data_IF_152070587437
#
_entry.id   IF_152070587437
#
_cell.length_a   1.000
_cell.length_b   1.000
_cell.length_c   1.000
_cell.angle_alpha   90.00
_cell.angle_beta   90.00
_cell.angle_gamma   90.00
#
_symmetry.space_group_name_H-M   'P 1'
#
loop_
_entity.id
_entity.type
_entity.pdbx_description
1 polymer ?
#
# COMPACT_ATOMS: atom_id res chain seq x y z
N UNK A 1 18.49 2.78 15.92
CA UNK A 1 17.77 1.80 15.35
C UNK A 1 16.47 0.93 16.13
N UNK A 2 15.21 1.43 15.60
CA UNK A 2 14.09 0.88 16.04
C UNK A 2 13.42 0.52 14.77
N UNK A 3 13.70 -0.39 14.39
CA UNK A 3 12.91 -1.03 12.65
C UNK A 3 11.28 -0.99 13.17
N UNK A 4 10.47 -0.49 12.78
CA UNK A 4 9.05 0.04 12.75
C UNK A 4 8.76 -1.62 12.16
N UNK A 5 8.23 -2.55 13.21
CA UNK A 5 7.28 -3.74 12.89
C UNK A 5 6.13 -2.95 11.58
N UNK A 6 6.21 -3.03 10.36
CA UNK A 6 4.39 -2.88 9.76
C UNK A 6 4.21 -4.02 9.11
N UNK A 7 4.22 -5.03 10.19
CA UNK A 7 3.79 -6.61 9.86
C UNK A 7 3.23 -7.43 10.35
N UNK A 8 1.80 -6.77 11.18
CA UNK A 8 1.05 -7.69 12.53
C UNK A 8 -0.29 -7.30 11.82
N UNK A 9 -1.07 -6.93 10.81
CA UNK A 9 -2.26 -6.29 11.37
C UNK A 9 -2.82 -6.91 9.35
N UNK A 10 -2.94 -8.27 9.28
CA UNK A 10 -3.01 -9.21 8.35
C UNK A 10 -3.29 -10.60 8.30
N UNK A 11 -3.10 -11.41 9.38
CA UNK A 11 -2.60 -12.55 9.92
C UNK A 11 -3.20 -12.99 11.44
N UNK A 12 -4.40 -12.37 11.77
CA UNK A 12 -5.12 -12.59 12.88
C UNK A 12 -6.47 -13.26 13.35
N UNK A 13 -7.18 -13.75 11.83
CA UNK A 13 -8.39 -14.23 11.53
C UNK A 13 -8.99 -15.36 10.67
N UNK A 14 -8.28 -16.30 10.32
CA UNK A 14 -8.06 -17.60 9.74
C UNK A 14 -7.64 -18.64 9.92
N UNK A 15 -7.72 -19.03 11.79
CA UNK A 15 -7.35 -20.36 12.15
C UNK A 15 -8.49 -21.38 11.93
N UNK A 16 -9.29 -21.88 10.89
CA UNK A 16 -10.07 -22.90 10.23
C UNK A 16 -10.43 -23.08 9.12
N UNK A 17 -9.25 -23.98 8.14
CA UNK A 17 -9.69 -24.61 7.67
C UNK A 17 -8.47 -24.97 6.59
N UNK A 18 -7.70 -25.60 7.25
CA UNK A 18 -6.47 -26.31 6.33
C UNK A 18 -6.79 -27.75 6.17
N UNK A 19 -7.23 -28.18 4.94
CA UNK A 19 -6.63 -29.41 4.46
C UNK A 19 -6.50 -28.69 2.89
N UNK A 20 -5.54 -28.85 2.47
CA UNK A 20 -4.69 -29.44 1.36
C UNK A 20 -5.04 -29.02 -0.23
N UNK A 21 -4.43 -27.87 -0.91
CA UNK A 21 -3.68 -28.65 -1.66
C UNK A 21 -2.09 -28.34 -1.51
N UNK A 22 -1.52 -29.43 -1.51
CA UNK A 22 -0.26 -28.85 -1.70
C UNK A 22 0.34 -29.35 -3.40
N UNK A 23 0.78 -28.10 -3.19
CA UNK A 23 1.74 -28.30 -4.80
C UNK A 23 3.02 -28.04 -4.21
N UNK A 24 3.71 -29.38 -4.48
CA UNK A 24 5.19 -28.98 -3.79
C UNK A 24 6.17 -28.32 -4.85
N UNK A 25 7.38 -28.06 -4.64
CA UNK A 25 8.03 -26.68 -5.04
C UNK A 25 8.65 -26.78 -6.15
N UNK A 26 8.44 -25.53 -7.32
CA UNK A 26 9.64 -25.54 -8.78
C UNK A 26 9.41 -24.17 -8.96
N UNK A 27 10.45 -23.28 -7.95
CA UNK A 27 11.28 -22.18 -8.86
C UNK A 27 10.98 -21.03 -7.47
N UNK A 28 12.73 -20.94 -7.26
CA UNK A 28 13.02 -19.83 -6.53
C UNK A 28 13.23 -18.12 -6.83
N UNK A 29 12.75 -17.91 -7.56
CA UNK A 29 12.34 -15.96 -7.86
C UNK A 29 10.88 -15.69 -7.98
N UNK A 30 9.95 -16.29 -7.39
CA UNK A 30 9.02 -15.62 -7.06
C UNK A 30 7.91 -15.05 -5.77
N UNK A 31 8.64 -14.31 -5.32
CA UNK A 31 7.82 -13.93 -4.25
C UNK A 31 6.43 -13.77 -4.57
N UNK A 32 5.93 -14.48 -3.07
CA UNK A 32 4.56 -14.99 -2.84
C UNK A 32 3.79 -13.66 -2.59
N UNK A 33 3.32 -12.70 -4.06
CA UNK A 33 2.48 -11.91 -3.83
C UNK A 33 0.86 -11.98 -3.32
N UNK A 34 0.76 -11.72 -2.08
CA UNK A 34 -0.76 -11.59 -1.92
C UNK A 34 -1.56 -11.63 -2.93
N UNK A 35 -2.28 -12.49 -3.18
CA UNK A 35 -3.55 -12.31 -4.53
C UNK A 35 -4.65 -11.59 -3.85
N UNK A 36 -5.79 -11.21 -4.07
CA UNK A 36 -6.98 -11.17 -4.03
C UNK A 36 -7.63 -12.60 -3.89
N UNK A 37 -8.48 -13.31 -2.84
CA UNK A 37 -9.41 -13.88 -3.46
C UNK A 37 -10.37 -13.94 -4.28
N UNK A 38 -10.53 -13.92 -5.66
CA UNK A 38 -11.10 -13.53 -6.72
C UNK A 38 -10.31 -13.41 -7.93
N UNK A 39 -9.13 -13.88 -8.18
CA UNK A 39 -8.18 -13.98 -9.57
C UNK A 39 -8.79 -15.13 -10.27
N UNK A 40 -9.41 -16.17 -9.98
CA UNK A 40 -9.62 -17.47 -10.42
C UNK A 40 -11.01 -17.54 -10.19
N UNK A 41 -12.12 -16.74 -10.90
CA UNK A 41 -13.31 -17.15 -11.13
C UNK A 41 -13.91 -18.12 -11.72
N UNK A 42 -13.45 -19.07 -12.50
CA UNK A 42 -13.58 -20.00 -13.04
C UNK A 42 -13.29 -21.46 -12.24
N UNK A 43 -12.49 -21.21 -11.14
CA UNK A 43 -12.31 -22.01 -10.09
C UNK A 43 -13.10 -22.07 -9.18
N UNK A 44 -13.35 -20.69 -8.96
CA UNK A 44 -15.03 -20.34 -7.86
C UNK A 44 -16.06 -20.89 -8.52
N UNK A 45 -16.57 -20.92 -10.01
CA UNK A 45 -17.45 -21.53 -10.66
C UNK A 45 -17.94 -23.33 -10.37
N UNK A 46 -16.55 -23.81 -10.12
CA UNK A 46 -16.41 -25.20 -10.42
C UNK A 46 -16.93 -25.95 -8.98
N UNK A 47 -16.58 -24.80 -7.89
CA UNK A 47 -16.63 -25.36 -6.30
C UNK A 47 -18.30 -25.92 -6.35
N UNK A 48 -18.11 -26.67 -5.33
CA UNK A 48 -19.32 -27.55 -4.74
C UNK A 48 -20.30 -26.74 -4.00
N UNK A 49 -21.64 -26.93 -4.04
CA UNK A 49 -22.81 -25.70 -3.30
C UNK A 49 -22.14 -25.45 -2.08
N UNK A 50 -21.79 -26.69 -1.21
CA UNK A 50 -21.30 -26.70 0.23
C UNK A 50 -20.26 -25.57 0.28
N UNK A 51 -19.20 -25.67 -0.32
CA UNK A 51 -18.10 -25.23 -0.52
C UNK A 51 -18.12 -23.45 -0.49
N UNK A 52 -19.30 -23.37 -1.87
CA UNK A 52 -19.70 -22.17 -2.50
C UNK A 52 -20.30 -21.11 -0.93
N UNK A 53 -21.25 -21.92 -0.24
CA UNK A 53 -21.81 -21.25 0.99
C UNK A 53 -21.33 -21.35 1.95
N UNK A 54 -20.24 -21.85 2.51
CA UNK A 54 -19.28 -21.43 3.43
C UNK A 54 -18.37 -20.14 3.00
N UNK A 55 -18.08 -19.75 1.84
CA UNK A 55 -17.05 -18.52 1.20
C UNK A 55 -18.38 -18.19 1.49
N UNK A 56 -19.76 -17.57 0.90
CA UNK A 56 -20.34 -16.46 1.27
C UNK A 56 -21.16 -16.08 2.36
N UNK A 57 -21.10 -17.00 3.55
CA UNK A 57 -20.77 -17.11 5.22
C UNK A 57 -19.74 -15.83 5.75
N UNK A 58 -18.26 -16.52 5.01
CA UNK A 58 -17.30 -15.71 5.19
C UNK A 58 -17.20 -14.29 4.33
N UNK A 59 -17.51 -14.00 3.26
CA UNK A 59 -17.76 -12.40 2.79
C UNK A 59 -18.66 -11.86 3.56
N UNK A 60 -19.70 -12.56 4.21
CA UNK A 60 -20.73 -11.54 5.04
C UNK A 60 -19.90 -10.98 6.52
N UNK A 61 -18.64 -11.70 7.16
CA UNK A 61 -18.38 -11.32 7.92
C UNK A 61 -17.10 -10.43 7.65
N UNK A 62 -16.76 -9.94 6.31
CA UNK A 62 -15.91 -8.84 5.78
C UNK A 62 -17.06 -7.83 5.80
N UNK A 63 -15.74 -6.50 6.65
CA UNK A 63 -16.36 -5.71 6.82
C UNK A 63 -15.34 -4.67 5.80
N UNK A 64 -15.18 -3.81 4.67
CA UNK A 64 -14.16 -3.26 4.74
C UNK A 64 -13.73 -1.95 5.17
N UNK A 65 -15.32 -1.57 6.42
CA UNK A 65 -14.77 -0.06 6.80
C UNK A 65 -13.57 -0.61 7.84
N UNK A 66 -13.19 -1.82 8.63
CA UNK A 66 -11.96 -2.30 8.79
C UNK A 66 -10.43 -1.95 8.25
N UNK A 67 -10.61 -1.72 7.16
CA UNK A 67 -9.43 -0.90 6.38
C UNK A 67 -9.31 -0.02 6.69
N UNK A 68 -8.14 0.35 7.76
CA UNK A 68 -7.48 1.21 8.15
C UNK A 68 -6.26 2.14 7.18
N UNK A 69 -6.29 3.33 6.56
CA UNK A 69 -5.37 3.59 5.87
C UNK A 69 -4.85 5.07 6.84
N UNK A 70 -4.59 4.78 8.47
CA UNK A 70 -4.56 5.44 9.74
C UNK A 70 -2.94 5.71 9.21
N UNK A 71 -2.22 6.93 9.31
CA UNK A 71 -0.31 6.75 9.78
C UNK A 71 -0.12 6.75 7.98
N UNK A 72 -0.44 6.94 6.70
CA UNK A 72 -0.51 5.84 5.50
C UNK A 72 -0.08 7.58 4.33
N UNK A 73 -0.56 8.88 5.09
CA UNK A 73 -0.72 10.06 4.24
C UNK A 73 -2.03 9.93 3.37
N UNK A 74 -2.33 9.03 2.68
CA UNK A 74 -2.82 8.82 1.24
C UNK A 74 -4.50 9.61 1.65
N UNK A 75 -4.70 10.45 1.03
CA UNK A 75 -5.70 11.24 0.53
C UNK A 75 -7.17 10.80 0.77
N UNK A 76 -8.08 11.17 1.18
CA UNK A 76 -9.15 10.54 1.77
C UNK A 76 -9.93 9.92 0.63
N UNK A 77 -10.25 11.02 -0.26
CA UNK A 77 -10.40 10.68 -1.80
C UNK A 77 -9.68 9.04 -2.20
N UNK A 78 -8.53 8.78 -2.59
CA UNK A 78 -7.81 7.69 -2.76
C UNK A 78 -8.63 6.70 -2.19
N UNK A 79 -8.20 6.63 -0.95
CA UNK A 79 -8.88 5.66 0.54
C UNK A 79 -10.48 5.32 0.17
N UNK A 80 -11.59 6.48 -0.26
CA UNK A 80 -12.36 6.44 -0.64
C UNK A 80 -12.64 5.36 -1.77
N UNK A 81 -11.69 5.62 -3.07
CA UNK A 81 -11.92 4.94 -4.20
C UNK A 81 -11.22 3.96 -3.94
N UNK A 82 -10.39 3.22 -3.48
CA UNK A 82 -9.44 1.90 -3.13
C UNK A 82 -10.99 1.05 -2.64
N UNK A 83 -11.19 1.69 -1.31
CA UNK A 83 -12.40 0.92 -0.63
C UNK A 83 -13.69 0.61 -1.93
N UNK A 84 -13.99 1.63 -2.42
CA UNK A 84 -15.15 1.25 -3.38
C UNK A 84 -14.74 -0.06 -4.49
N UNK A 85 -13.81 -0.08 -5.16
CA UNK A 85 -13.13 -0.82 -5.94
C UNK A 85 -13.04 -2.26 -5.35
N UNK A 86 -12.43 -2.05 -4.59
CA UNK A 86 -12.74 -3.62 -3.50
C UNK A 86 -14.20 -3.92 -3.36
N UNK A 87 -14.98 -3.10 -2.63
CA UNK A 87 -16.29 -3.61 -2.78
C UNK A 87 -16.98 -4.01 -3.97
N UNK A 88 -16.79 -3.56 -5.00
CA UNK A 88 -17.21 -4.08 -6.59
C UNK A 88 -16.63 -5.27 -6.48
N UNK A 89 -15.26 -5.72 -6.75
CA UNK A 89 -14.51 -6.51 -6.88
C UNK A 89 -15.07 -7.94 -5.98
N UNK A 90 -15.62 -7.68 -4.66
CA UNK A 90 -15.94 -8.84 -3.41
C UNK A 90 -17.48 -8.78 -4.18
N UNK A 91 -18.39 -7.86 -4.70
CA UNK A 91 -19.60 -7.85 -4.82
C UNK A 91 -19.54 -9.20 -6.35
N UNK A 92 -18.17 -8.40 -7.23
CA UNK A 92 -18.42 -9.70 -8.48
C UNK A 92 -18.08 -11.34 -7.83
N UNK A 93 -17.06 -11.23 -7.32
CA UNK A 93 -16.62 -12.47 -6.44
C UNK A 93 -18.56 -13.39 -5.89
N UNK A 94 -19.01 -12.35 -5.22
CA UNK A 94 -20.31 -12.77 -4.56
C UNK A 94 -21.06 -14.14 -5.49
N UNK A 95 -21.05 -12.91 -6.82
CA UNK A 95 -21.92 -13.39 -7.74
C UNK A 95 -22.00 -14.53 -8.68
N UNK A 96 -20.37 -14.67 -8.65
CA UNK A 96 -19.97 -15.86 -9.04
C UNK A 96 -20.14 -17.26 -8.25
N UNK A 97 -20.19 -17.10 -7.24
CA UNK A 97 -20.59 -18.06 -5.74
C UNK A 97 -22.03 -18.00 -5.32
N UNK A 98 -22.73 -17.57 -6.10
CA UNK A 98 -24.36 -17.22 -5.83
C UNK A 98 -24.50 -18.45 -7.35
N UNK A 99 -24.12 -17.71 -8.12
CA UNK A 99 -25.01 -18.07 -9.56
C UNK A 99 -23.18 -18.36 -10.55
N UNK A 100 -22.99 -19.66 -10.51
CA UNK A 100 -21.73 -19.82 -11.85
C UNK A 100 -22.19 -19.80 -12.98
N UNK A 101 -23.24 -19.39 -13.22
CA UNK A 101 -24.03 -19.00 -14.99
C UNK A 101 -23.10 -18.05 -14.97
N UNK A 102 -22.99 -16.91 -14.48
CA UNK A 102 -22.51 -15.43 -14.70
C UNK A 102 -20.95 -15.32 -14.93
N UNK A 103 -20.21 -16.26 -14.58
CA UNK A 103 -18.77 -16.67 -14.65
C UNK A 103 -18.31 -15.82 -15.94
N UNK A 104 -18.71 -16.04 -16.87
CA UNK A 104 -18.03 -14.94 -18.49
C UNK A 104 -18.34 -13.79 -18.31
N UNK A 105 -19.84 -13.34 -17.75
CA UNK A 105 -19.63 -11.64 -17.42
C UNK A 105 -19.18 -11.13 -16.41
N UNK A 106 -18.91 -11.62 -15.28
CA UNK A 106 -18.03 -11.70 -14.22
C UNK A 106 -16.76 -11.34 -14.50
N UNK A 107 -16.08 -12.36 -15.14
CA UNK A 107 -14.77 -11.76 -15.79
C UNK A 107 -14.30 -10.89 -16.46
N UNK A 108 -15.40 -10.60 -17.52
CA UNK A 108 -14.98 -9.25 -17.57
C UNK A 108 -15.17 -8.15 -16.93
N UNK A 109 -16.42 -7.70 -15.98
CA UNK A 109 -16.47 -7.20 -14.97
C UNK A 109 -15.04 -6.79 -13.98
N UNK A 110 -14.63 -8.16 -13.82
CA UNK A 110 -13.43 -8.17 -12.88
C UNK A 110 -11.83 -7.39 -13.48
N UNK A 111 -12.03 -7.84 -14.78
CA UNK A 111 -11.10 -7.41 -15.55
C UNK A 111 -10.68 -5.73 -15.81
N UNK A 112 -11.81 -4.97 -15.74
CA UNK A 112 -11.86 -3.98 -15.40
C UNK A 112 -11.55 -3.25 -14.50
N UNK A 113 -11.83 -4.15 -12.90
CA UNK A 113 -12.02 -3.80 -11.89
C UNK A 113 -10.64 -3.19 -11.65
N UNK A 114 -9.60 -4.98 -12.03
CA UNK A 114 -8.39 -5.10 -11.63
C UNK A 114 -7.85 -4.24 -12.33
N UNK A 115 -8.28 -3.54 -13.95
CA UNK A 115 -7.09 -2.66 -13.94
C UNK A 115 -7.32 -1.09 -13.05
N UNK A 116 -8.56 -1.08 -12.62
CA UNK A 116 -8.87 0.58 -11.54
C UNK A 116 -7.88 -0.02 -10.66
N UNK A 117 -7.77 -0.93 -9.84
CA UNK A 117 -7.24 -1.41 -8.80
C UNK A 117 -5.61 -1.11 -9.02
N UNK A 118 -5.26 -1.81 -9.87
CA UNK A 118 -3.95 -1.54 -10.43
C UNK A 118 -3.56 0.30 -10.48
N UNK A 119 -4.42 0.84 -11.17
CA UNK A 119 -4.21 2.56 -11.03
C UNK A 119 -4.30 3.33 -9.93
N UNK A 120 -5.31 2.37 -8.98
CA UNK A 120 -5.08 3.23 -7.40
C UNK A 120 -3.89 2.70 -6.77
N UNK A 121 -3.72 1.61 -6.89
CA UNK A 121 -1.91 1.00 -6.45
C UNK A 121 -1.12 1.91 -6.99
N UNK A 122 -0.66 2.20 -7.82
CA UNK A 122 -0.06 3.21 -8.27
C UNK A 122 0.04 4.69 -7.57
N UNK A 123 -1.25 4.82 -7.81
CA UNK A 123 -1.50 6.30 -7.12
C UNK A 123 -1.56 6.31 -5.88
N UNK A 124 -1.67 5.52 -5.49
CA UNK A 124 -1.20 4.74 -3.24
C UNK A 124 0.33 4.81 -3.17
N UNK A 125 0.64 4.26 -4.13
CA UNK A 125 2.60 4.47 -3.87
C UNK A 125 3.04 5.40 -4.16
N UNK A 126 2.69 6.36 -5.25
CA UNK A 126 3.15 7.84 -5.38
C UNK A 126 2.75 8.52 -4.01
N UNK A 127 1.38 8.94 -3.64
CA UNK A 127 1.54 9.04 -2.56
C UNK A 127 2.12 9.23 -1.46
N UNK A 128 2.30 7.65 -0.84
CA UNK A 128 2.93 7.06 0.20
C UNK A 128 4.16 7.69 0.35
N UNK A 129 4.92 7.37 -1.27
CA UNK A 129 6.47 8.08 -1.16
C UNK A 129 6.69 9.52 -1.17
N UNK A 130 5.40 10.24 -1.45
CA UNK A 130 5.69 11.78 -1.26
C UNK A 130 6.06 11.88 0.26
N UNK A 131 5.16 11.35 0.41
CA UNK A 131 4.72 11.31 2.24
C UNK A 131 6.11 11.04 3.01
N UNK A 132 6.97 9.65 2.38
CA UNK A 132 7.68 9.41 2.98
C UNK A 132 9.06 10.18 2.68
N UNK A 133 9.33 10.91 1.50
CA UNK A 133 9.69 11.93 1.08
C UNK A 133 10.30 13.30 1.53
N UNK A 134 8.86 13.69 2.20
CA UNK A 134 8.88 14.88 2.90
C UNK A 134 9.32 14.51 4.27
N UNK A 135 8.81 13.37 4.79
CA UNK A 135 9.51 12.98 6.54
C UNK A 135 10.92 13.09 6.56
N UNK A 136 11.20 12.51 5.37
CA UNK A 136 12.77 12.28 5.47
C UNK A 136 13.88 13.68 5.49
N UNK A 137 13.13 14.77 4.34
CA UNK A 137 13.11 16.16 4.00
C UNK A 137 13.47 16.51 5.75
N UNK A 138 12.15 16.88 6.00
CA UNK A 138 12.08 17.57 7.83
C UNK A 138 12.87 17.08 8.21
N UNK A 139 13.43 15.75 8.68
CA UNK A 139 14.10 15.02 9.95
C UNK A 139 15.32 15.59 9.30
N UNK A 140 16.21 15.49 8.04
CA UNK A 140 17.05 16.29 7.65
C UNK A 140 17.31 17.27 8.41
N UNK A 141 16.19 18.07 7.91
CA UNK A 141 16.62 19.78 7.97
C UNK A 141 16.23 20.29 9.77
N UNK A 142 15.23 19.28 10.30
CA UNK A 142 15.46 19.59 12.09
C UNK A 142 16.61 18.95 12.50
N UNK A 143 17.57 17.66 11.92
CA UNK A 143 18.83 17.18 12.61
C UNK A 143 20.09 18.43 12.23
N UNK A 144 20.04 18.77 10.87
CA UNK A 144 20.99 19.96 10.64
C UNK A 144 21.25 21.36 11.40
N UNK A 145 19.70 21.93 11.67
CA UNK A 145 19.33 23.14 12.49
C UNK A 145 20.00 22.36 13.72
N UNK A 146 19.48 21.61 14.40
CA UNK A 146 19.88 21.28 15.78
C UNK A 146 21.19 21.00 15.70
N UNK A 147 22.31 20.32 15.04
CA UNK A 147 23.55 20.12 14.76
C UNK A 147 24.13 21.71 15.13
N UNK A 148 23.47 22.97 14.03
CA UNK A 148 24.38 24.20 14.63
C UNK A 148 23.96 25.06 15.61
N UNK A 149 22.49 24.34 16.29
CA UNK A 149 22.19 25.17 17.72
C UNK A 149 23.33 24.73 18.61
N UNK A 150 23.79 23.59 18.37
CA UNK A 150 24.26 22.88 19.31
C UNK A 150 25.91 22.99 19.36
N UNK A 151 26.08 23.58 18.05
CA UNK A 151 27.63 24.01 17.65
C UNK A 151 28.09 25.21 18.88
N UNK A 152 29.54 24.59 19.14
CA UNK A 152 30.27 26.01 19.76
C UNK A 152 31.12 26.59 19.01
N UNK A 153 30.53 28.02 19.08
CA UNK A 153 31.47 28.75 18.25
C UNK A 153 31.97 30.05 18.66
N UNK A 154 33.54 30.23 18.73
CA UNK A 154 34.22 30.98 19.75
C UNK A 154 34.25 32.22 19.34
N UNK A 155 33.99 32.69 18.09
CA UNK A 155 34.04 34.12 18.04
C UNK A 155 32.73 33.84 17.08
N UNK A 156 31.87 35.27 16.86
CA UNK A 156 31.06 36.04 16.24
C UNK A 156 30.93 35.35 14.60
N UNK A 157 32.55 35.65 14.33
CA UNK A 157 32.44 35.23 12.80
C UNK A 157 32.54 33.81 12.33
N UNK A 158 32.77 32.86 13.64
CA UNK A 158 32.45 31.65 13.64
C UNK A 158 31.51 31.37 13.18
N UNK A 159 30.72 31.85 13.72
CA UNK A 159 29.06 31.48 14.12
C UNK A 159 28.53 32.21 12.89
N UNK A 160 28.68 33.17 12.60
CA UNK A 160 28.44 33.74 10.97
C UNK A 160 28.76 32.64 10.16
N UNK A 161 29.77 32.12 10.03
CA UNK A 161 30.27 31.32 8.81
C UNK A 161 29.64 29.99 8.71
N UNK A 162 29.32 29.57 10.24
CA UNK A 162 28.27 28.45 10.18
C UNK A 162 26.98 28.45 10.13
N UNK A 163 26.69 29.49 10.17
CA UNK A 163 24.96 29.76 9.47
C UNK A 163 24.94 29.91 8.25
N UNK A 164 26.19 30.70 7.36
CA UNK A 164 25.89 30.88 5.97
C UNK A 164 25.45 29.22 5.25
N UNK A 165 26.97 28.66 6.10
CA UNK A 165 27.48 27.00 5.80
C UNK A 165 25.42 26.40 6.10
N UNK A 166 25.27 26.07 6.94
CA UNK A 166 23.44 25.81 6.81
C UNK A 166 22.57 26.11 6.39
N UNK A 167 22.59 27.54 6.34
CA UNK A 167 21.80 27.93 4.64
C UNK A 167 21.99 27.51 3.89
N UNK A 168 23.16 27.29 3.35
CA UNK A 168 23.25 26.74 1.92
C UNK A 168 22.99 25.19 2.09
N UNK A 169 23.50 24.58 3.22
CA UNK A 169 23.04 23.26 3.12
C UNK A 169 21.85 23.19 3.08
N UNK A 170 20.49 23.78 3.62
CA UNK A 170 19.18 23.80 3.88
C UNK A 170 18.64 23.75 2.39
N UNK A 171 19.76 24.74 1.79
CA UNK A 171 18.89 25.27 0.22
C UNK A 171 19.09 23.90 -0.60
N UNK A 172 20.44 23.15 -0.48
CA UNK A 172 20.99 22.20 -1.52
C UNK A 172 20.04 20.95 -1.03
N UNK A 173 19.95 20.68 0.07
CA UNK A 173 18.62 19.76 0.29
C UNK A 173 17.15 20.37 -0.29
N UNK A 174 16.57 21.04 0.06
CA UNK A 174 15.15 21.54 -0.86
C UNK A 174 15.45 20.82 -1.97
N UNK A 175 16.42 22.00 -3.11
CA UNK A 175 16.82 21.24 -4.35
C UNK A 175 16.68 20.04 -4.45
N UNK A 176 17.46 18.98 -3.88
CA UNK A 176 17.52 17.59 -3.84
C UNK A 176 15.65 16.89 -3.40
N UNK A 177 15.04 17.47 -2.35
CA UNK A 177 14.06 17.14 -2.11
C UNK A 177 13.25 17.76 -3.47
N UNK A 178 13.09 18.57 -4.48
CA UNK A 178 12.04 18.99 -5.55
C UNK A 178 13.05 18.44 -6.54
N UNK A 179 13.97 18.17 -6.94
CA UNK A 179 14.31 16.36 -7.83
C UNK A 179 13.62 15.08 -7.46
N UNK A 180 14.08 14.94 -6.17
CA UNK A 180 12.95 13.65 -5.81
C UNK A 180 11.99 13.37 -6.50
N UNK A 181 11.17 14.57 -5.68
CA UNK A 181 9.47 14.71 -5.18
C UNK A 181 9.23 14.81 -7.10
N UNK A 182 9.98 15.38 -8.54
CA UNK A 182 10.28 15.06 -9.86
C UNK A 182 10.19 14.47 -10.12
N UNK A 183 11.46 13.11 -10.00
CA UNK A 183 11.70 12.22 -9.82
C UNK A 183 10.10 10.97 -9.87
N UNK A 184 10.24 10.82 -8.73
CA UNK A 184 9.01 10.32 -8.24
C UNK A 184 7.79 10.87 -9.19
N UNK A 185 7.38 11.89 -9.89
CA UNK A 185 6.30 12.26 -10.53
C UNK A 185 6.58 11.67 -11.99
N UNK A 186 7.79 11.26 -12.73
CA UNK A 186 8.68 10.74 -13.89
C UNK A 186 7.99 8.91 -13.86
N UNK A 187 8.09 8.74 -12.71
CA UNK A 187 8.38 7.08 -12.40
C UNK A 187 6.78 6.69 -12.37
N UNK A 188 5.36 7.32 -12.06
CA UNK A 188 4.39 7.22 -12.80
C UNK A 188 4.14 7.51 -13.51
#
# INVERSE_FOLDING_TARGET
MKKLLITFLLLGGFQSFTTAQETPPAHPDKEFKFQFPGTDLNGLALLSQPRRDSMLQAFHKFDPGQISFSGTGISESLQKQFKTVLLDMMEVVKNVIKDPATVSDMEKKMNVLSKKMDGLQEDMEYETGLVELKKEYDKDVIQRTKEYEQGTYKTKKEQKVARRGLEQELRDRKHEFEEDKARLRRER
#
